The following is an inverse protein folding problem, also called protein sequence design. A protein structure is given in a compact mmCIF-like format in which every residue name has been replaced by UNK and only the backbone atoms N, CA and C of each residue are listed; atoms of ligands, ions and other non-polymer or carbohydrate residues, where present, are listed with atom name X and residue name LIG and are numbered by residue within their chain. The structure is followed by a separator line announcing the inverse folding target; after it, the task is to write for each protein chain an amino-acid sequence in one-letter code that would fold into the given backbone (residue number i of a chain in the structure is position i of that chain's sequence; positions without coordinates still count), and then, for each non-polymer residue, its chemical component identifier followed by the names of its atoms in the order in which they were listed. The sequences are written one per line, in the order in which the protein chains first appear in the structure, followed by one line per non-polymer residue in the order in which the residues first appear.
data_IF_243491083787
#
_entry.id   IF_243491083787
#
_cell.length_a   1.000
_cell.length_b   1.000
_cell.length_c   1.000
_cell.angle_alpha   90.00
_cell.angle_beta   90.00
_cell.angle_gamma   90.00
#
_symmetry.space_group_name_H-M   'P 1'
#
loop_
_entity.id
_entity.type
_entity.pdbx_description
1 polymer ?
#
# COMPACT_ATOMS: atom_id res chain seq x y z
N UNK A 1 -32.36 14.82 30.78
CA UNK A 1 -30.95 15.06 29.96
C UNK A 1 -31.68 15.03 28.65
N UNK A 2 -31.71 16.10 27.80
CA UNK A 2 -31.62 16.01 26.37
C UNK A 2 -30.06 14.81 26.09
N UNK A 3 -30.74 14.23 24.97
CA UNK A 3 -29.83 13.08 24.10
C UNK A 3 -29.50 13.29 23.23
N UNK A 4 -28.32 14.71 23.03
CA UNK A 4 -27.83 15.56 22.20
C UNK A 4 -27.19 14.36 21.42
N UNK A 5 -27.95 13.61 19.91
CA UNK A 5 -27.05 12.83 19.13
C UNK A 5 -26.21 13.44 18.39
N UNK A 6 -24.93 12.81 17.72
CA UNK A 6 -24.36 14.24 17.31
C UNK A 6 -23.97 13.52 16.35
N UNK A 7 -25.05 13.36 14.90
CA UNK A 7 -24.89 12.67 13.58
C UNK A 7 -24.38 13.32 12.50
N UNK A 8 -23.39 12.83 12.10
CA UNK A 8 -22.40 13.22 11.22
C UNK A 8 -22.92 12.43 9.80
N UNK A 9 -22.97 12.73 8.17
CA UNK A 9 -22.95 12.28 7.00
C UNK A 9 -21.73 11.97 6.88
N UNK A 10 -21.34 10.56 6.70
CA UNK A 10 -20.17 9.94 5.96
C UNK A 10 -20.55 9.87 4.50
N UNK A 11 -19.43 10.16 3.32
CA UNK A 11 -20.06 9.96 2.31
C UNK A 11 -18.28 9.28 1.77
N UNK A 12 -18.22 8.08 1.34
CA UNK A 12 -17.19 7.63 0.55
C UNK A 12 -16.56 8.11 -0.72
N UNK A 13 -15.16 8.03 -1.04
CA UNK A 13 -14.87 8.98 -1.94
C UNK A 13 -14.70 7.78 -3.09
N UNK A 14 -14.68 6.79 -2.85
CA UNK A 14 -14.18 5.57 -3.76
C UNK A 14 -15.86 5.04 -4.21
N UNK A 15 -16.77 4.56 -3.54
CA UNK A 15 -17.79 3.98 -4.33
C UNK A 15 -19.40 4.70 -4.17
N UNK A 16 -18.75 6.16 -3.82
CA UNK A 16 -20.06 7.18 -3.12
C UNK A 16 -21.15 6.75 -2.11
N UNK A 17 -20.74 5.55 -1.73
CA UNK A 17 -22.36 5.23 -0.31
C UNK A 17 -22.04 6.54 0.69
N UNK A 18 -23.31 6.15 1.01
CA UNK A 18 -23.28 7.52 2.07
C UNK A 18 -24.05 6.98 3.26
N UNK A 19 -23.84 7.58 4.69
CA UNK A 19 -24.33 6.98 5.81
C UNK A 19 -24.36 8.16 6.93
N UNK A 20 -25.11 7.97 7.83
CA UNK A 20 -25.24 8.94 8.55
C UNK A 20 -25.04 7.89 9.85
N UNK A 21 -24.33 8.32 11.01
CA UNK A 21 -23.47 7.83 11.86
C UNK A 21 -23.84 8.72 12.96
N UNK A 22 -23.93 8.39 14.16
CA UNK A 22 -23.30 9.13 15.40
C UNK A 22 -21.92 8.70 15.77
N UNK A 23 -21.34 10.46 15.72
CA UNK A 23 -19.79 10.56 15.69
C UNK A 23 -18.72 9.57 16.59
N UNK A 24 -19.90 9.03 17.73
CA UNK A 24 -19.55 8.22 19.07
C UNK A 24 -19.31 6.88 18.72
N UNK A 25 -20.15 6.54 17.64
CA UNK A 25 -20.48 5.00 17.66
C UNK A 25 -18.86 4.12 17.14
N UNK A 26 -19.19 2.90 17.19
CA UNK A 26 -18.24 2.65 16.56
C UNK A 26 -18.54 2.46 15.34
N UNK A 27 -19.46 2.52 15.00
CA UNK A 27 -19.74 2.57 13.10
C UNK A 27 -18.77 3.84 12.60
N UNK A 28 -19.11 4.40 12.83
CA UNK A 28 -18.33 5.65 12.67
C UNK A 28 -16.41 5.71 12.92
N UNK A 29 -16.13 5.28 13.63
CA UNK A 29 -14.71 4.62 14.13
C UNK A 29 -14.64 3.32 12.81
N UNK A 30 -15.06 3.05 11.91
CA UNK A 30 -14.95 2.30 11.31
C UNK A 30 -14.53 3.09 9.62
N UNK A 31 -14.85 4.12 9.53
CA UNK A 31 -14.68 4.43 8.30
C UNK A 31 -13.21 5.08 8.41
N UNK A 32 -12.71 5.52 7.62
CA UNK A 32 -11.33 5.58 7.14
C UNK A 32 -10.51 6.66 6.23
N UNK A 33 -10.02 7.38 6.76
CA UNK A 33 -9.30 8.58 5.75
C UNK A 33 -7.90 8.43 5.43
N UNK A 34 -7.66 8.32 4.12
CA UNK A 34 -6.16 7.54 3.79
C UNK A 34 -5.96 8.52 2.94
N UNK A 35 -4.24 8.86 3.59
CA UNK A 35 -3.61 10.18 2.74
C UNK A 35 -3.10 9.66 1.39
N UNK A 36 -2.72 10.34 0.32
CA UNK A 36 -1.29 9.79 -0.52
C UNK A 36 -1.05 10.65 -1.20
N UNK A 37 0.09 10.86 -1.70
CA UNK A 37 1.00 11.47 -2.61
C UNK A 37 1.01 11.46 -3.66
N UNK A 38 0.02 12.14 -4.86
CA UNK A 38 0.42 11.94 -6.26
C UNK A 38 1.78 12.44 -6.65
N UNK A 39 1.44 11.84 -7.93
CA UNK A 39 3.11 11.91 -8.24
C UNK A 39 3.47 13.72 -8.78
N UNK A 40 2.39 14.49 -9.04
CA UNK A 40 2.83 15.95 -8.86
C UNK A 40 3.41 16.34 -7.56
N UNK A 41 3.68 15.30 -6.06
CA UNK A 41 3.94 15.96 -4.93
C UNK A 41 2.66 16.23 -3.93
N UNK A 42 1.45 16.67 -4.82
CA UNK A 42 0.31 16.64 -4.17
C UNK A 42 -0.24 15.48 -2.81
N UNK A 43 -0.69 16.35 -1.37
CA UNK A 43 -1.07 15.13 -0.59
C UNK A 43 -3.01 15.69 -1.38
N UNK A 44 -3.61 14.72 -1.26
CA UNK A 44 -4.56 14.20 -0.96
C UNK A 44 -5.46 13.16 -0.52
N UNK A 45 -6.22 13.44 0.63
CA UNK A 45 -7.33 12.89 1.36
C UNK A 45 -8.65 12.13 1.15
N UNK A 46 -8.30 10.98 1.20
CA UNK A 46 -9.75 10.51 0.53
C UNK A 46 -10.42 9.50 2.38
N UNK A 47 -11.77 9.79 1.96
CA UNK A 47 -12.41 9.00 2.78
C UNK A 47 -13.24 7.74 2.56
N UNK A 48 -13.22 6.90 3.38
CA UNK A 48 -13.10 4.95 2.60
C UNK A 48 -14.41 4.59 3.74
N UNK A 49 -15.59 3.73 2.87
CA UNK A 49 -16.11 3.11 3.97
C UNK A 49 -15.48 1.84 4.50
N UNK A 50 -15.94 1.10 5.62
CA UNK A 50 -15.48 -0.13 5.88
C UNK A 50 -14.80 -0.95 4.62
N UNK A 51 -15.50 -1.48 3.99
CA UNK A 51 -15.97 -2.05 2.72
C UNK A 51 -14.46 -1.71 2.19
N UNK A 52 -14.27 -0.66 1.54
CA UNK A 52 -13.72 -0.29 0.75
C UNK A 52 -12.38 0.04 1.56
N UNK A 53 -12.16 0.34 2.44
CA UNK A 53 -10.66 0.10 3.78
C UNK A 53 -10.23 -0.98 3.17
N UNK A 54 -11.15 -2.28 3.72
CA UNK A 54 -10.44 -3.65 3.33
C UNK A 54 -9.98 -4.09 2.52
N UNK A 55 -10.77 -3.01 1.17
CA UNK A 55 -10.28 -3.86 -0.23
C UNK A 55 -8.66 -2.64 -0.32
N UNK A 56 -8.99 -1.96 -0.08
CA UNK A 56 -7.70 -0.86 -0.13
C UNK A 56 -6.39 -1.95 0.50
N UNK A 57 -6.61 -1.80 2.22
CA UNK A 57 -5.47 -2.69 2.72
C UNK A 57 -5.34 -4.02 1.77
N UNK A 58 -5.71 -4.41 1.60
CA UNK A 58 -5.26 -5.64 0.79
C UNK A 58 -4.72 -5.41 -0.76
N UNK A 59 -4.98 -4.15 -1.23
CA UNK A 59 -4.51 -4.03 -2.74
C UNK A 59 -3.15 -3.94 -2.22
N UNK A 60 -2.97 -3.20 -1.18
CA UNK A 60 -1.50 -2.40 -0.52
C UNK A 60 -0.53 -3.70 -0.63
N UNK A 61 -0.76 -4.69 0.57
CA UNK A 61 -0.52 -5.87 1.10
C UNK A 61 0.19 -6.70 -0.36
N UNK A 62 -0.70 -6.90 -1.23
CA UNK A 62 -0.46 -7.79 -2.21
C UNK A 62 0.56 -6.52 -3.47
N UNK A 63 0.24 -5.29 -3.49
CA UNK A 63 1.28 -4.40 -4.04
C UNK A 63 2.95 -4.27 -3.77
N UNK A 64 3.06 -4.33 -2.20
CA UNK A 64 4.03 -4.72 -1.46
C UNK A 64 4.63 -5.86 -1.91
N UNK A 65 4.00 -7.28 -1.80
CA UNK A 65 4.54 -8.36 -2.07
C UNK A 65 4.87 -8.24 -3.20
N UNK A 66 4.41 -7.76 -4.54
CA UNK A 66 5.06 -8.15 -5.73
C UNK A 66 6.11 -6.91 -6.00
N UNK A 67 6.26 -5.94 -5.32
CA UNK A 67 7.64 -4.60 -5.20
C UNK A 67 8.64 -5.57 -4.79
N UNK A 68 8.53 -6.29 -3.87
CA UNK A 68 9.84 -7.10 -2.78
C UNK A 68 9.51 -8.11 -3.76
N UNK A 69 8.71 -9.03 -4.23
CA UNK A 69 9.40 -10.22 -5.29
C UNK A 69 10.38 -9.46 -6.33
N UNK A 70 9.48 -8.78 -7.13
CA UNK A 70 10.65 -7.43 -8.07
C UNK A 70 12.18 -7.78 -7.96
N UNK A 71 12.07 -6.72 -6.28
CA UNK A 71 13.38 -6.56 -6.06
C UNK A 71 14.11 -7.64 -5.89
N UNK A 72 13.72 -8.71 -5.32
CA UNK A 72 14.24 -10.40 -4.98
C UNK A 72 14.76 -10.48 -6.31
N UNK A 73 14.38 -10.58 -7.24
CA UNK A 73 14.39 -10.54 -8.64
C UNK A 73 15.46 -10.13 -9.22
N UNK A 74 15.48 -8.79 -8.73
CA UNK A 74 16.73 -8.18 -9.61
C UNK A 74 18.05 -8.38 -8.87
N UNK A 75 17.56 -8.84 -7.38
CA UNK A 75 19.27 -8.71 -6.74
C UNK A 75 19.55 -10.39 -7.10
N UNK A 76 18.64 -11.37 -7.63
CA UNK A 76 19.23 -12.11 -7.72
C UNK A 76 20.10 -12.52 -9.26
N UNK A 77 19.62 -12.07 -10.12
CA UNK A 77 20.42 -11.32 -11.31
C UNK A 77 21.62 -10.76 -10.89
N UNK A 78 21.78 -9.21 -10.35
CA UNK A 78 22.58 -8.74 -10.51
C UNK A 78 23.90 -9.44 -9.74
N UNK A 79 23.76 -10.49 -8.60
CA UNK A 79 24.16 -11.77 -7.92
C UNK A 79 25.39 -12.59 -9.23
N UNK A 80 24.02 -13.70 -10.03
CA UNK A 80 24.54 -13.95 -11.33
C UNK A 80 25.45 -13.00 -11.91
N UNK A 81 25.53 -11.82 -12.08
CA UNK A 81 26.51 -11.04 -13.09
C UNK A 81 27.57 -11.07 -12.70
N UNK A 82 27.52 -10.98 -11.31
CA UNK A 82 28.82 -10.47 -10.23
C UNK A 82 29.78 -11.67 -10.65
N UNK A 83 29.27 -13.23 -11.02
CA UNK A 83 29.86 -14.80 -10.79
C UNK A 83 30.68 -14.73 -12.08
N UNK A 84 30.30 -14.04 -13.04
CA UNK A 84 30.46 -14.48 -14.78
C UNK A 84 31.83 -13.32 -14.91
N UNK A 85 32.17 -12.74 -13.59
CA UNK A 85 33.30 -11.86 -14.02
C UNK A 85 34.49 -12.48 -12.97
N UNK A 86 34.13 -14.04 -12.70
CA UNK A 86 35.95 -14.33 -12.18
C UNK A 86 36.78 -14.47 -13.35
N UNK A 87 37.87 -14.46 -13.07
CA UNK A 87 38.97 -14.31 -13.94
C UNK A 87 39.60 -15.63 -14.31
N UNK A 88 39.24 -16.62 -15.36
CA UNK A 88 38.93 -17.54 -15.61
C UNK A 88 41.25 -17.85 -15.81
N UNK A 89 41.41 -18.87 -14.60
CA UNK A 89 42.58 -19.32 -14.30
C UNK A 89 43.33 -19.57 -15.92
N UNK A 90 43.84 -19.23 -15.85
CA UNK A 90 45.02 -19.77 -16.85
C UNK A 90 46.04 -20.20 -16.56
N UNK A 91 46.14 -21.58 -16.91
CA UNK A 91 47.19 -22.62 -16.50
C UNK A 91 48.62 -22.69 -17.02
N UNK A 92 49.48 -22.13 -16.13
CA UNK A 92 50.78 -21.84 -16.53
C UNK A 92 51.29 -22.77 -17.00
N UNK A 93 52.09 -23.02 -18.29
CA UNK A 93 52.50 -24.39 -18.79
C UNK A 93 53.87 -23.85 -18.42
N UNK A 94 54.32 -24.96 -17.78
CA UNK A 94 56.11 -24.98 -17.28
C UNK A 94 56.18 -25.97 -18.03
N UNK A 95 57.46 -24.99 -18.91
CA UNK A 95 58.20 -25.67 -19.94
C UNK A 95 59.90 -26.63 -19.25
#
# INVERSE_FOLDING_TARGET
MPITRNLCMYKCDRDGKTEVLDETSSQAGRWRTYSFTRANQTTSDVLLCPDCADKYVQTLAAADTIFDTFMGNIRIEAGKHAEDIRPTHIPETEE
#
